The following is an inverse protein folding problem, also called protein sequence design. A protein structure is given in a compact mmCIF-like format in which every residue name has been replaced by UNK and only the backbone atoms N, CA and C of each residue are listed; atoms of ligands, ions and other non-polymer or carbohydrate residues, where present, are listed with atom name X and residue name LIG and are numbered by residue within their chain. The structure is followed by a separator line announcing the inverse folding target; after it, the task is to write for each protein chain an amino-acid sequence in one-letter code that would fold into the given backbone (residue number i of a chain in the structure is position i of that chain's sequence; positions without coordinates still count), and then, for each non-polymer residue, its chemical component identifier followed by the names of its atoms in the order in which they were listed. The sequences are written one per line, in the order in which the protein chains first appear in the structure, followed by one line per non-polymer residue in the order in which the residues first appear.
data_IF_448999132182
#
_entry.id   IF_448999132182
#
_cell.length_a   1.000
_cell.length_b   1.000
_cell.length_c   1.000
_cell.angle_alpha   90.00
_cell.angle_beta   90.00
_cell.angle_gamma   90.00
#
_symmetry.space_group_name_H-M   'P 1'
#
loop_
_entity.id
_entity.type
_entity.pdbx_description
1 polymer ?
#
# COMPACT_ATOMS: atom_id res chain seq x y z
N UNK A 1 -13.93 -12.82 -13.47
CA UNK A 1 -13.33 -11.59 -12.99
C UNK A 1 -12.06 -10.88 -13.07
N UNK A 2 -11.46 -10.14 -14.17
CA UNK A 2 -10.23 -9.89 -14.54
C UNK A 2 -9.83 -8.03 -13.65
N UNK A 3 -9.40 -8.54 -12.39
CA UNK A 3 -9.22 -7.16 -12.04
C UNK A 3 -7.44 -7.00 -11.53
N UNK A 4 -7.38 -8.33 -11.99
CA UNK A 4 -5.29 -8.62 -11.64
C UNK A 4 -4.51 -8.01 -12.15
N UNK A 5 -4.78 -6.27 -12.89
CA UNK A 5 -3.87 -5.61 -13.80
C UNK A 5 -3.80 -4.45 -13.59
N UNK A 6 -4.78 -4.11 -12.77
CA UNK A 6 -5.20 -2.18 -12.65
C UNK A 6 -4.38 -2.42 -11.06
N UNK A 7 -4.43 -3.27 -10.07
CA UNK A 7 -3.87 -2.42 -8.89
C UNK A 7 -2.33 -3.65 -8.31
N UNK A 8 -1.47 -3.63 -9.66
CA UNK A 8 -1.22 -5.05 -9.48
C UNK A 8 0.21 -4.57 -8.41
N UNK A 9 1.11 -3.16 -8.51
CA UNK A 9 1.70 -2.64 -7.70
C UNK A 9 1.53 -2.39 -6.15
N UNK A 10 -0.05 -2.45 -6.75
CA UNK A 10 -0.49 -1.97 -4.84
C UNK A 10 -0.89 -3.72 -4.19
N UNK A 11 -1.10 -4.24 -5.03
CA UNK A 11 -1.38 -6.18 -4.27
C UNK A 11 0.44 -6.11 -4.31
N UNK A 12 1.53 -6.25 -5.11
CA UNK A 12 2.76 -6.57 -4.31
C UNK A 12 3.30 -6.02 -3.73
N UNK A 13 2.92 -4.83 -3.10
CA UNK A 13 3.53 -3.68 -1.94
C UNK A 13 2.49 -4.39 -0.53
N UNK A 14 1.95 -4.32 -1.11
CA UNK A 14 1.28 -5.06 0.36
C UNK A 14 0.99 -6.56 0.47
N UNK A 15 1.05 -7.42 -0.23
CA UNK A 15 1.84 -9.01 -0.10
C UNK A 15 3.25 -8.96 -0.02
N UNK A 16 4.49 -8.31 -0.19
CA UNK A 16 5.64 -8.15 -0.29
C UNK A 16 5.69 -7.87 1.55
N UNK A 17 4.95 -6.68 1.68
CA UNK A 17 5.70 -5.90 3.05
C UNK A 17 4.93 -5.98 3.94
N UNK A 18 3.47 -6.18 3.69
CA UNK A 18 2.36 -6.19 4.32
C UNK A 18 1.92 -7.78 4.73
N UNK A 19 2.68 -8.62 4.69
CA UNK A 19 1.73 -10.05 4.85
C UNK A 19 1.88 -10.32 6.72
N UNK A 20 1.45 -11.65 6.53
CA UNK A 20 0.85 -12.01 7.84
C UNK A 20 2.68 -12.01 8.89
N UNK A 21 3.59 -12.06 8.06
CA UNK A 21 4.79 -12.13 9.00
C UNK A 21 5.32 -10.77 9.32
N UNK A 22 4.57 -9.69 8.75
CA UNK A 22 5.24 -8.47 8.98
C UNK A 22 5.32 -7.92 10.22
N UNK A 23 4.37 -8.55 11.31
CA UNK A 23 4.29 -7.45 12.62
C UNK A 23 4.04 -8.85 13.74
N UNK A 24 4.93 -9.78 13.46
CA UNK A 24 4.72 -11.25 14.20
C UNK A 24 5.14 -10.61 15.91
N UNK A 25 5.61 -9.96 16.51
CA UNK A 25 5.83 -9.40 17.50
C UNK A 25 4.98 -7.80 17.94
N UNK A 26 4.02 -7.07 17.39
CA UNK A 26 3.26 -6.33 17.76
C UNK A 26 4.19 -5.19 17.65
N UNK A 27 5.07 -4.70 17.53
CA UNK A 27 6.09 -3.87 17.50
C UNK A 27 6.29 -2.76 16.24
N UNK A 28 5.97 -3.33 15.02
CA UNK A 28 6.55 -3.01 13.52
C UNK A 28 5.59 -2.04 13.23
N UNK A 29 5.73 -0.74 13.12
CA UNK A 29 5.01 0.49 12.64
C UNK A 29 4.57 0.59 10.79
N UNK A 30 3.45 0.75 10.70
CA UNK A 30 3.26 0.88 9.02
C UNK A 30 4.77 2.24 8.30
N UNK A 31 4.97 2.79 9.12
CA UNK A 31 5.81 4.00 8.77
C UNK A 31 7.62 3.37 8.96
N UNK A 32 7.36 2.14 9.48
CA UNK A 32 8.68 1.37 9.45
C UNK A 32 8.57 0.66 8.26
N UNK A 33 7.53 -0.11 7.72
CA UNK A 33 7.12 -1.09 6.61
C UNK A 33 7.00 -0.29 5.52
N UNK A 34 7.04 0.97 5.03
CA UNK A 34 7.18 2.02 4.00
C UNK A 34 8.39 2.16 3.80
N UNK A 35 9.10 2.53 5.03
CA UNK A 35 10.71 2.99 4.85
C UNK A 35 11.53 1.96 4.41
N UNK A 36 11.10 0.62 4.47
CA UNK A 36 12.04 -0.66 4.40
C UNK A 36 11.51 -0.64 2.96
N UNK A 37 10.77 -0.46 2.08
CA UNK A 37 9.65 -0.59 1.24
C UNK A 37 10.57 0.72 0.36
N UNK A 38 10.63 1.93 0.86
CA UNK A 38 11.54 3.07 0.29
C UNK A 38 13.14 2.76 -0.48
N UNK A 39 13.47 2.26 0.65
CA UNK A 39 15.20 1.62 0.51
C UNK A 39 15.23 0.72 -0.50
N UNK A 40 13.99 -0.27 -0.90
CA UNK A 40 14.90 -1.20 -1.18
C UNK A 40 14.51 -1.61 -2.84
N UNK A 41 13.57 -0.84 -3.12
CA UNK A 41 12.29 -0.98 -4.86
C UNK A 41 12.98 0.13 -5.34
N UNK A 42 13.07 -0.05 -6.74
CA UNK A 42 13.42 1.13 -7.71
C UNK A 42 12.52 2.30 -7.76
N UNK A 43 12.43 3.46 -8.24
CA UNK A 43 11.42 4.38 -8.30
C UNK A 43 10.26 3.77 -9.26
N UNK A 44 10.81 3.05 -10.19
CA UNK A 44 9.46 2.98 -11.36
C UNK A 44 8.59 2.25 -10.29
N UNK A 45 9.05 1.67 -9.72
CA UNK A 45 7.54 0.91 -8.89
C UNK A 45 7.18 1.55 -8.16
N UNK A 46 7.96 2.71 -7.71
CA UNK A 46 7.32 3.43 -6.68
C UNK A 46 6.19 4.59 -7.01
N UNK A 47 6.43 4.86 -8.79
CA UNK A 47 5.23 5.32 -9.12
C UNK A 47 4.31 4.78 -9.86
N UNK A 48 4.64 3.47 -9.78
CA UNK A 48 3.73 2.16 -10.48
C UNK A 48 2.27 2.10 -8.94
N UNK A 49 3.19 2.07 -8.16
CA UNK A 49 2.16 1.49 -6.92
C UNK A 49 1.12 3.35 -6.53
N UNK A 50 1.91 4.34 -7.11
CA UNK A 50 1.13 5.64 -6.91
C UNK A 50 -0.29 5.63 -7.74
N UNK A 51 0.00 5.31 -8.79
CA UNK A 51 -0.65 5.08 -10.31
C UNK A 51 -1.99 3.74 -9.76
N UNK A 52 -1.31 3.07 -9.38
CA UNK A 52 -2.34 1.93 -8.70
C UNK A 52 -3.68 2.67 -7.30
N UNK A 53 -2.49 3.51 -6.37
CA UNK A 53 -3.53 3.77 -5.54
C UNK A 53 -4.57 4.78 -5.64
N UNK A 54 -3.74 5.85 -6.88
CA UNK A 54 -4.66 6.93 -7.06
C UNK A 54 -6.04 6.49 -8.18
N UNK A 55 -5.99 5.49 -9.13
CA UNK A 55 -6.71 4.32 -9.61
C UNK A 55 -7.61 3.66 -8.47
N UNK A 56 -7.58 3.19 -7.72
CA UNK A 56 -8.06 2.27 -6.82
C UNK A 56 -8.88 3.18 -6.12
N UNK A 57 -8.55 4.05 -5.67
CA UNK A 57 -9.35 5.18 -4.58
C UNK A 57 -10.53 5.96 -5.42
N UNK A 58 -9.79 6.26 -6.84
CA UNK A 58 -10.92 6.96 -7.90
C UNK A 58 -11.87 6.28 -8.64
N UNK A 59 -11.36 4.69 -8.20
CA UNK A 59 -13.07 3.87 -8.69
C UNK A 59 -13.69 3.42 -7.84
N UNK A 60 -13.33 3.39 -6.56
CA UNK A 60 -14.31 2.82 -5.43
C UNK A 60 -15.67 3.86 -5.12
N UNK A 61 -16.60 2.72 -4.73
CA UNK A 61 -17.53 3.40 -4.39
C UNK A 61 -17.45 3.31 -2.53
N UNK A 62 -16.79 2.60 -1.65
CA UNK A 62 -16.54 2.22 -1.01
C UNK A 62 -15.20 1.45 -0.70
N UNK A 63 -14.53 2.65 -0.56
CA UNK A 63 -13.20 1.95 -0.67
C UNK A 63 -12.72 1.21 0.70
N UNK A 64 -13.18 0.96 1.65
CA UNK A 64 -13.25 0.09 2.79
C UNK A 64 -13.49 -1.39 2.37
N UNK A 65 -14.81 -1.45 1.59
CA UNK A 65 -15.63 -2.63 1.31
C UNK A 65 -14.49 -2.94 0.17
N UNK A 66 -14.33 -2.49 -0.85
CA UNK A 66 -13.32 -2.81 -1.94
C UNK A 66 -11.70 -3.14 -1.72
N UNK A 67 -11.38 -2.56 -0.68
CA UNK A 67 -10.14 -2.91 -0.07
C UNK A 67 -9.95 -4.46 0.57
N UNK A 68 -11.23 -4.94 1.30
CA UNK A 68 -11.63 -6.12 2.08
C UNK A 68 -11.49 -7.31 0.79
N UNK A 69 -11.94 -6.31 -0.46
CA UNK A 69 -12.15 -8.24 -1.55
C UNK A 69 -10.86 -7.75 -2.36
N UNK A 70 -9.46 -6.94 -2.35
CA UNK A 70 -8.29 -7.47 -2.85
C UNK A 70 -7.81 -8.76 -2.14
N UNK A 71 -8.35 -9.19 -0.94
CA UNK A 71 -8.46 -10.73 -0.44
C UNK A 71 -6.65 -11.11 0.07
N UNK A 72 -6.01 -9.83 0.60
CA UNK A 72 -4.86 -9.56 0.99
C UNK A 72 -5.25 -10.04 2.78
N UNK A 73 -4.00 -10.20 3.47
CA UNK A 73 -3.98 -11.12 4.61
C UNK A 73 -3.70 -9.79 5.69
N UNK A 74 -3.58 -8.17 5.14
CA UNK A 74 -3.39 -7.10 5.36
C UNK A 74 -4.84 -6.72 6.08
N UNK A 75 -4.87 -6.02 7.19
CA UNK A 75 -6.21 -5.80 7.84
C UNK A 75 -6.04 -4.18 8.13
N UNK A 76 -6.71 -3.23 7.57
CA UNK A 76 -5.87 -1.72 8.14
C UNK A 76 -6.04 -1.05 9.64
N UNK A 77 -7.42 -2.17 10.19
CA UNK A 77 -7.84 -1.77 11.46
C UNK A 77 -7.11 -2.57 12.24
N UNK A 78 -6.55 -3.49 12.58
CA UNK A 78 -5.74 -4.15 13.26
C UNK A 78 -4.21 -3.22 13.65
N UNK A 79 -3.84 -1.92 12.96
CA UNK A 79 -3.00 -0.93 12.33
C UNK A 79 -3.45 0.66 13.00
N UNK A 80 -4.52 0.44 13.56
CA UNK A 80 -5.43 1.86 14.59
C UNK A 80 -5.89 2.57 13.20
N UNK A 81 -6.18 2.02 11.91
CA UNK A 81 -6.02 2.93 10.69
C UNK A 81 -7.27 2.64 9.84
N UNK A 82 -7.77 3.58 8.51
CA UNK A 82 -8.75 2.91 7.84
C UNK A 82 -8.07 2.78 6.41
N UNK A 83 -8.89 1.78 5.32
CA UNK A 83 -7.78 1.50 3.94
C UNK A 83 -7.89 2.83 3.50
N UNK A 84 -8.31 3.67 3.05
CA UNK A 84 -8.49 4.94 2.75
C UNK A 84 -7.18 5.79 3.13
N UNK A 85 -7.62 5.43 4.64
CA UNK A 85 -5.98 6.65 5.24
C UNK A 85 -4.76 6.37 5.21
N UNK A 86 -4.23 4.46 5.18
CA UNK A 86 -3.49 3.74 4.68
C UNK A 86 -2.90 4.05 3.30
N UNK A 87 -4.14 4.16 2.35
CA UNK A 87 -3.56 4.06 0.80
C UNK A 87 -2.83 5.57 0.77
N UNK A 88 -3.75 6.69 1.20
CA UNK A 88 -3.71 8.24 1.55
C UNK A 88 -1.88 8.60 2.33
N UNK A 89 -1.84 7.71 3.25
CA UNK A 89 -0.30 7.85 4.21
C UNK A 89 0.90 7.43 3.05
N UNK A 90 0.58 6.17 2.62
CA UNK A 90 1.40 5.26 1.54
C UNK A 90 1.56 6.00 0.22
N UNK A 91 0.83 6.88 -0.11
CA UNK A 91 0.41 7.58 -1.21
C UNK A 91 1.32 8.81 -1.18
N UNK A 92 1.55 9.89 0.07
CA UNK A 92 2.27 10.52 0.45
C UNK A 92 3.40 10.19 1.08
N UNK A 93 3.56 9.33 1.29
CA UNK A 93 4.97 8.98 1.72
C UNK A 93 5.86 8.79 0.27
N UNK A 94 5.46 7.80 -0.39
CA UNK A 94 6.27 7.43 -2.05
C UNK A 94 6.16 8.94 -2.64
N UNK A 95 5.41 9.90 -2.58
CA UNK A 95 5.25 10.65 -3.18
C UNK A 95 6.79 12.06 -2.59
N UNK A 96 6.82 12.11 -1.39
CA UNK A 96 7.77 12.72 -0.85
C UNK A 96 9.39 12.42 -0.75
N UNK A 97 9.00 11.16 -1.11
CA UNK A 97 10.60 10.10 -1.33
C UNK A 97 10.65 10.34 -2.48
N UNK A 98 10.25 10.41 -3.47
CA UNK A 98 10.69 10.69 -4.96
C UNK A 98 11.05 11.91 -5.48
N UNK A 99 10.40 12.92 -4.15
CA UNK A 99 10.88 14.66 -4.81
C UNK A 99 12.13 14.63 -4.11
N UNK A 100 12.85 14.00 -3.31
CA UNK A 100 14.73 14.02 -2.79
C UNK A 100 15.40 13.81 -3.90
N UNK A 101 14.99 12.58 -4.57
CA UNK A 101 15.80 11.91 -5.80
C UNK A 101 16.12 13.03 -6.75
N UNK A 102 15.35 14.21 -6.78
CA UNK A 102 15.19 15.10 -8.38
C UNK A 102 16.03 15.82 -7.69
#
# INVERSE_FOLDING_TARGET
MKRKKETQHLDNFIGAYFNQDCDIFGETTIDEVITEYLNSEPPIFMKGLIEDIDYFISNSKDVEKDFDNLGHEFYPELWETTALDFLNHVSKRVRDYLKKEV
#
